data_IF_856873352797
#
_entry.id   IF_856873352797
#
_cell.length_a   1.000
_cell.length_b   1.000
_cell.length_c   1.000
_cell.angle_alpha   90.00
_cell.angle_beta   90.00
_cell.angle_gamma   90.00
#
_symmetry.space_group_name_H-M   'P 1'
#
loop_
_entity.id
_entity.type
_entity.pdbx_description
1 polymer ?
#
# COMPACT_ATOMS: atom_id res chain seq x y z
N UNK A 1 -28.24 -11.82 56.93
CA UNK A 1 -28.75 -10.49 55.25
C UNK A 1 -29.82 -10.57 55.03
N UNK A 2 -30.66 -9.69 55.05
CA UNK A 2 -31.90 -9.45 54.38
C UNK A 2 -31.99 -10.31 53.02
N UNK A 3 -33.05 -10.30 52.83
CA UNK A 3 -33.17 -10.58 50.61
C UNK A 3 -32.87 -9.16 50.07
N UNK A 4 -33.21 -8.23 50.46
CA UNK A 4 -33.01 -6.87 50.11
C UNK A 4 -31.43 -6.51 49.74
N UNK A 5 -31.05 -6.54 51.05
CA UNK A 5 -29.24 -6.38 51.27
C UNK A 5 -28.44 -7.31 49.76
N UNK A 6 -28.86 -8.58 50.05
CA UNK A 6 -28.40 -9.58 48.67
C UNK A 6 -28.79 -9.04 47.14
N UNK A 7 -30.17 -8.36 47.47
CA UNK A 7 -30.34 -7.96 46.00
C UNK A 7 -29.67 -6.65 46.05
N UNK A 8 -29.65 -6.06 46.66
CA UNK A 8 -28.19 -4.22 46.68
C UNK A 8 -27.29 -5.27 46.01
N UNK A 9 -26.45 -5.75 46.51
CA UNK A 9 -25.09 -6.55 46.47
C UNK A 9 -25.13 -7.22 45.40
N UNK A 10 -25.77 -7.80 44.91
CA UNK A 10 -25.84 -8.46 43.34
C UNK A 10 -25.97 -7.49 42.23
N UNK A 11 -26.32 -6.49 42.42
CA UNK A 11 -27.33 -5.54 41.45
C UNK A 11 -25.71 -4.39 41.65
N UNK A 12 -25.28 -4.42 42.75
CA UNK A 12 -23.84 -3.64 42.51
C UNK A 12 -22.63 -4.54 41.99
N UNK A 13 -22.60 -5.61 42.03
CA UNK A 13 -21.72 -6.37 41.33
C UNK A 13 -21.63 -6.11 40.03
N UNK A 14 -22.89 -6.23 39.55
CA UNK A 14 -23.58 -6.52 38.00
C UNK A 14 -23.27 -5.16 37.61
N UNK A 15 -23.35 -3.84 38.09
CA UNK A 15 -22.76 -2.37 37.69
C UNK A 15 -21.94 -2.77 37.44
N UNK A 16 -20.59 -3.34 38.37
CA UNK A 16 -18.83 -3.02 38.30
C UNK A 16 -18.80 -4.05 37.07
N UNK A 17 -19.15 -5.27 37.43
CA UNK A 17 -19.13 -5.83 35.63
C UNK A 17 -19.35 -5.28 34.45
N UNK A 18 -20.61 -4.55 34.09
CA UNK A 18 -20.67 -3.88 33.12
C UNK A 18 -19.39 -2.81 32.87
N UNK A 19 -19.20 -1.96 33.98
CA UNK A 19 -18.25 -0.99 33.93
C UNK A 19 -16.93 -1.18 33.58
N UNK A 20 -16.34 -2.20 34.20
CA UNK A 20 -15.37 -2.84 33.75
C UNK A 20 -15.44 -3.32 32.18
N UNK A 21 -16.38 -4.14 31.66
CA UNK A 21 -16.57 -4.83 30.26
C UNK A 21 -16.46 -3.51 29.42
N UNK A 22 -17.38 -2.69 29.66
CA UNK A 22 -17.40 -1.23 28.85
C UNK A 22 -15.77 -0.54 28.49
N UNK A 23 -15.02 -0.35 30.06
CA UNK A 23 -13.79 0.19 29.98
C UNK A 23 -12.91 -0.60 29.01
N UNK A 24 -12.72 -2.23 28.96
CA UNK A 24 -12.22 -2.81 28.70
C UNK A 24 -12.06 -2.74 27.60
N UNK A 25 -13.55 -3.00 26.50
CA UNK A 25 -14.21 -2.94 25.04
C UNK A 25 -13.71 -1.27 24.43
N UNK A 26 -13.71 -0.23 25.52
CA UNK A 26 -13.46 1.36 25.14
C UNK A 26 -11.58 1.26 25.27
N UNK A 27 -10.56 0.81 25.81
CA UNK A 27 -9.57 0.23 25.67
C UNK A 27 -9.02 -1.03 24.30
N UNK A 28 -9.90 -1.39 24.11
CA UNK A 28 -9.29 -2.79 23.25
C UNK A 28 -9.73 -1.78 21.88
N UNK A 29 -10.52 -0.65 21.35
CA UNK A 29 -10.75 -0.15 20.12
C UNK A 29 -9.99 0.84 20.41
N UNK A 30 -9.66 1.76 21.63
CA UNK A 30 -7.93 2.62 21.23
C UNK A 30 -7.23 2.17 20.87
N UNK A 31 -6.89 0.77 21.03
CA UNK A 31 -5.44 -0.21 20.91
C UNK A 31 -5.72 -0.81 19.43
N UNK A 32 -6.58 -0.68 18.60
CA UNK A 32 -6.90 -1.72 17.55
C UNK A 32 -6.86 0.03 16.43
N UNK A 33 -7.50 0.87 17.12
CA UNK A 33 -7.34 2.30 15.71
C UNK A 33 -6.05 2.36 15.43
N UNK A 34 -5.40 2.86 17.37
CA UNK A 34 -3.23 3.27 17.18
C UNK A 34 -2.83 1.94 16.04
N UNK A 35 -2.64 1.07 16.19
CA UNK A 35 -2.85 0.01 15.35
C UNK A 35 -2.75 -0.19 13.59
N UNK A 36 -4.07 0.61 13.47
CA UNK A 36 -4.75 0.91 12.30
C UNK A 36 -3.93 2.05 11.88
N UNK A 37 -4.00 3.20 12.55
CA UNK A 37 -3.15 4.52 12.32
C UNK A 37 -1.81 4.26 11.90
N UNK A 38 -1.23 3.13 12.53
CA UNK A 38 0.18 2.71 12.69
C UNK A 38 0.53 1.98 11.32
N UNK A 39 -0.63 1.55 10.94
CA UNK A 39 -0.17 0.41 9.37
C UNK A 39 -0.49 1.12 8.58
N UNK A 40 -1.69 1.94 8.49
CA UNK A 40 -2.02 2.64 7.32
C UNK A 40 -1.68 4.03 7.19
N UNK A 41 -1.09 4.49 8.10
CA UNK A 41 -1.02 6.26 7.94
C UNK A 41 -1.58 7.07 7.02
N UNK A 42 -1.30 7.87 5.64
CA UNK A 42 -2.24 8.55 5.39
C UNK A 42 -3.81 8.02 5.02
N UNK A 43 -3.28 6.61 4.52
CA UNK A 43 -4.32 5.89 3.91
C UNK A 43 -5.68 5.54 4.88
N UNK A 44 -5.15 5.58 6.01
CA UNK A 44 -6.14 5.56 7.10
C UNK A 44 -7.17 7.02 7.12
N UNK A 45 -6.67 8.45 7.25
CA UNK A 45 -7.41 9.47 7.46
C UNK A 45 -7.91 9.39 5.75
N UNK A 46 -7.76 9.22 4.90
CA UNK A 46 -8.34 9.23 3.64
C UNK A 46 -9.39 8.12 3.39
N UNK A 47 -9.67 7.31 4.55
CA UNK A 47 -10.71 5.96 4.23
C UNK A 47 -11.68 6.35 5.41
N UNK A 48 -11.19 7.13 6.23
CA UNK A 48 -12.33 8.01 7.39
C UNK A 48 -12.89 8.78 6.75
N UNK A 49 -12.48 9.76 5.92
CA UNK A 49 -12.68 11.02 5.02
C UNK A 49 -13.59 10.43 4.10
N UNK A 50 -13.77 9.41 3.45
CA UNK A 50 -14.35 8.34 2.22
C UNK A 50 -15.49 7.72 2.61
N UNK A 51 -16.36 7.32 4.06
CA UNK A 51 -16.66 6.78 4.82
C UNK A 51 -18.04 7.31 5.49
N UNK A 52 -19.13 7.27 5.63
CA UNK A 52 -19.77 8.23 5.99
C UNK A 52 -19.11 8.21 7.72
N UNK A 53 -19.18 6.87 8.14
CA UNK A 53 -18.72 6.82 9.83
C UNK A 53 -17.29 6.22 10.05
N UNK A 54 -16.24 6.92 10.86
CA UNK A 54 -15.51 6.27 11.45
C UNK A 54 -15.38 4.30 11.99
N UNK A 55 -16.41 3.78 12.01
CA UNK A 55 -16.48 2.79 12.53
C UNK A 55 -16.57 1.82 11.45
N UNK A 56 -17.05 2.34 10.45
CA UNK A 56 -17.05 1.87 9.50
C UNK A 56 -15.55 1.48 8.27
N UNK A 57 -14.91 2.57 8.48
CA UNK A 57 -13.21 2.79 7.72
C UNK A 57 -12.75 1.75 8.40
N UNK A 58 -12.90 1.85 10.04
CA UNK A 58 -11.60 1.04 10.92
C UNK A 58 -12.33 -0.35 10.41
N UNK A 59 -13.92 -0.98 10.85
CA UNK A 59 -13.77 -1.98 9.83
C UNK A 59 -13.56 -2.49 8.73
N UNK A 60 -13.34 -1.93 7.69
CA UNK A 60 -12.52 -1.91 6.07
C UNK A 60 -11.34 -2.15 6.48
N UNK A 61 -10.47 -1.46 6.82
CA UNK A 61 -9.44 -1.60 6.84
C UNK A 61 -8.69 -2.70 7.64
N UNK A 62 -9.37 -3.10 8.99
CA UNK A 62 -9.16 -4.24 9.43
C UNK A 62 -9.58 -5.52 8.72
N UNK A 63 -10.98 -5.41 8.11
CA UNK A 63 -10.67 -6.57 7.07
C UNK A 63 -9.99 -6.90 5.60
N UNK A 64 -9.26 -5.90 5.71
CA UNK A 64 -8.19 -5.56 4.28
C UNK A 64 -7.08 -5.87 5.08
N UNK A 65 -6.84 -5.71 6.31
CA UNK A 65 -5.56 -6.47 7.05
C UNK A 65 -5.51 -7.88 6.98
N UNK A 66 -6.71 -8.30 7.29
CA UNK A 66 -7.50 -10.09 7.53
C UNK A 66 -6.64 -10.42 6.35
N UNK A 67 -7.21 -9.96 5.38
CA UNK A 67 -7.33 -10.31 4.04
C UNK A 67 -5.67 -10.13 3.58
N UNK A 68 -5.39 -9.41 3.44
CA UNK A 68 -3.58 -9.23 3.00
C UNK A 68 -2.87 -10.44 3.65
N UNK A 69 -3.53 -10.60 5.08
CA UNK A 69 -2.95 -11.64 6.19
C UNK A 69 -2.57 -13.08 5.72
N UNK A 70 -3.79 -13.34 4.72
CA UNK A 70 -4.04 -14.76 4.33
C UNK A 70 -3.52 -15.03 2.97
N UNK A 71 -3.17 -13.65 2.37
CA UNK A 71 -2.04 -13.51 1.42
C UNK A 71 -0.64 -14.66 1.57
N UNK A 72 -0.29 -15.30 0.26
CA UNK A 72 1.08 -15.87 0.32
C UNK A 72 2.46 -15.15 -0.30
N UNK A 73 2.10 -13.90 0.64
CA UNK A 73 3.10 -12.51 -0.11
C UNK A 73 4.69 -13.19 0.17
N UNK A 74 5.45 -13.16 -0.83
CA UNK A 74 6.61 -13.51 -0.27
C UNK A 74 8.20 -12.41 -1.24
N UNK A 75 9.14 -12.12 -0.80
CA UNK A 75 10.38 -11.41 -1.50
C UNK A 75 10.52 -12.34 -2.65
N UNK A 76 10.98 -11.53 -3.93
CA UNK A 76 11.56 -11.87 -4.92
C UNK A 76 12.76 -12.71 -4.33
N UNK A 77 13.35 -13.93 -5.51
CA UNK A 77 14.60 -14.27 -5.30
C UNK A 77 15.58 -13.98 -5.86
N UNK A 78 16.71 -13.96 -5.82
CA UNK A 78 17.63 -13.46 -6.13
C UNK A 78 17.56 -13.12 -8.05
N UNK A 79 17.74 -14.35 -8.37
CA UNK A 79 17.06 -14.32 -10.02
C UNK A 79 16.20 -13.43 -10.07
N UNK A 80 14.93 -13.85 -9.56
CA UNK A 80 13.96 -13.16 -10.26
C UNK A 80 13.85 -11.15 -10.17
N UNK A 81 14.67 -10.96 -8.99
CA UNK A 81 14.71 -9.86 -9.03
C UNK A 81 15.91 -8.96 -9.76
N UNK A 82 16.66 -10.00 -10.46
CA UNK A 82 17.93 -9.33 -11.72
C UNK A 82 16.57 -9.25 -12.78
N UNK A 83 16.05 -10.07 -13.14
CA UNK A 83 15.51 -9.81 -14.10
C UNK A 83 14.14 -8.97 -13.91
N UNK A 84 13.64 -8.64 -13.12
CA UNK A 84 13.07 -7.31 -12.88
C UNK A 84 14.16 -6.23 -12.79
N UNK A 85 15.07 -6.21 -12.36
CA UNK A 85 15.99 -4.83 -12.63
C UNK A 85 16.38 -4.83 -14.15
N UNK A 86 16.91 -5.95 -14.57
CA UNK A 86 16.94 -6.01 -16.59
C UNK A 86 15.78 -5.36 -17.02
N UNK A 87 14.87 -5.90 -16.96
CA UNK A 87 13.41 -5.41 -17.65
C UNK A 87 12.89 -4.27 -17.51
N UNK A 88 13.01 -3.68 -15.97
CA UNK A 88 13.15 -2.02 -15.67
C UNK A 88 14.48 -1.35 -16.54
N UNK A 89 15.60 -1.51 -16.12
CA UNK A 89 16.74 -0.43 -17.35
C UNK A 89 16.02 -0.67 -19.20
N UNK A 90 15.31 -1.70 -19.59
CA UNK A 90 14.78 -1.85 -20.73
C UNK A 90 14.02 -1.08 -21.17
N UNK A 91 12.95 -0.74 -20.19
CA UNK A 91 11.67 0.28 -20.15
C UNK A 91 11.90 1.56 -19.82
N UNK A 92 13.37 1.65 -19.27
CA UNK A 92 13.57 3.85 -18.66
C UNK A 92 14.35 3.37 -20.46
N UNK A 93 14.99 2.69 -20.81
CA UNK A 93 15.62 2.91 -22.36
C UNK A 93 14.72 3.46 -23.44
N UNK A 94 13.51 2.78 -23.13
CA UNK A 94 12.49 2.75 -23.86
C UNK A 94 11.88 4.15 -24.60
N UNK A 95 11.51 4.56 -22.65
CA UNK A 95 10.95 5.54 -22.60
C UNK A 95 12.22 7.34 -23.99
N UNK A 96 13.12 7.16 -23.85
CA UNK A 96 13.60 7.75 -24.66
C UNK A 96 12.98 7.62 -26.48
N UNK A 97 12.82 7.06 -26.72
CA UNK A 97 12.30 6.87 -27.94
C UNK A 97 10.67 6.61 -28.06
N UNK A 98 10.36 6.05 -27.42
CA UNK A 98 8.40 6.03 -27.04
C UNK A 98 8.13 5.64 -26.11
N UNK A 99 8.01 7.23 -25.29
CA UNK A 99 7.06 7.61 -23.62
C UNK A 99 6.06 6.77 -23.60
N UNK A 100 5.00 7.00 -24.55
CA UNK A 100 3.64 6.35 -24.23
C UNK A 100 3.80 4.85 -23.98
N UNK A 101 4.40 3.95 -25.00
CA UNK A 101 4.69 2.53 -24.78
C UNK A 101 5.14 1.92 -23.54
N UNK A 102 6.61 2.77 -23.09
CA UNK A 102 7.20 2.52 -21.75
C UNK A 102 6.74 2.70 -21.31
N UNK A 103 5.58 3.41 -20.76
CA UNK A 103 5.03 3.69 -19.48
C UNK A 103 3.94 2.22 -19.47
N UNK A 104 3.24 2.14 -20.66
CA UNK A 104 2.37 0.71 -20.40
C UNK A 104 3.10 -0.55 -20.23
N UNK A 105 4.41 -0.62 -20.60
CA UNK A 105 5.31 -1.63 -20.22
C UNK A 105 6.01 -1.63 -18.90
N UNK A 106 5.72 -0.21 -18.04
CA UNK A 106 6.02 0.01 -16.69
C UNK A 106 4.99 -0.39 -15.54
N UNK A 107 3.82 -0.09 -16.54
CA UNK A 107 2.09 -1.15 -15.46
C UNK A 107 1.96 -2.28 -15.54
N UNK A 108 2.93 -2.44 -16.88
CA UNK A 108 2.54 -4.45 -17.33
C UNK A 108 4.02 -5.42 -16.30
N UNK A 109 4.80 -4.59 -15.98
CA UNK A 109 5.68 -5.24 -15.44
C UNK A 109 5.51 -5.02 -14.17
N UNK A 110 5.15 -3.91 -13.35
CA UNK A 110 5.15 -3.92 -12.06
C UNK A 110 3.35 -4.76 -11.66
N UNK A 111 2.38 -5.05 -12.21
CA UNK A 111 1.59 -6.03 -12.19
C UNK A 111 2.00 -7.47 -12.39
N UNK A 112 3.04 -7.60 -13.41
CA UNK A 112 3.99 -8.99 -12.91
C UNK A 112 4.63 -9.17 -11.75
N UNK A 113 5.34 -8.39 -11.64
CA UNK A 113 6.22 -8.25 -10.04
C UNK A 113 5.02 -8.54 -8.70
N UNK A 114 4.03 -7.70 -8.69
CA UNK A 114 2.95 -8.04 -7.76
C UNK A 114 2.58 -9.29 -7.64
N UNK A 115 2.35 -10.05 -9.01
CA UNK A 115 1.58 -11.89 -9.09
C UNK A 115 2.81 -12.44 -8.50
N UNK A 116 4.35 -11.97 -9.03
CA UNK A 116 5.48 -13.18 -8.51
C UNK A 116 5.23 -12.87 -6.98
N UNK A 117 5.22 -11.97 -6.46
CA UNK A 117 5.28 -11.31 -4.93
C UNK A 117 3.91 -12.37 -4.32
N UNK A 118 3.12 -12.90 -4.57
CA UNK A 118 1.55 -13.15 -4.69
C UNK A 118 0.53 -12.50 -4.22
N UNK A 119 0.76 -11.05 -4.80
CA UNK A 119 -0.70 -10.13 -4.52
C UNK A 119 -1.66 -10.41 -5.69
N UNK A 120 -2.55 -10.18 -5.17
CA UNK A 120 -3.85 -9.82 -6.18
C UNK A 120 -3.86 -9.31 -7.26
N UNK A 121 -3.83 -9.35 -8.74
CA UNK A 121 -3.70 -9.13 -9.93
C UNK A 121 -4.81 -8.58 -10.63
N UNK A 122 -6.05 -9.16 -10.11
CA UNK A 122 -7.17 -9.02 -11.01
C UNK A 122 -7.81 -7.80 -11.20
N UNK A 123 -7.47 -6.32 -10.82
CA UNK A 123 -8.24 -5.55 -10.83
C UNK A 123 -7.24 -4.52 -9.91
N UNK A 124 -6.95 -3.29 -10.11
CA UNK A 124 -6.08 -2.21 -9.63
C UNK A 124 -6.72 -1.95 -8.29
N UNK A 125 -8.04 -1.63 -8.17
CA UNK A 125 -8.76 -1.52 -6.67
C UNK A 125 -7.90 -2.64 -5.89
N UNK A 126 -8.36 -3.67 -6.11
CA UNK A 126 -7.76 -4.59 -5.02
C UNK A 126 -6.48 -4.60 -5.07
N UNK A 127 -5.39 -4.61 -5.76
CA UNK A 127 -3.77 -4.45 -5.78
C UNK A 127 -3.66 -3.62 -4.54
N UNK A 128 -4.58 -1.87 -5.26
CA UNK A 128 -3.94 -0.61 -4.12
C UNK A 128 -4.67 -1.24 -2.95
N UNK A 129 -5.80 -1.96 -1.87
CA UNK A 129 -6.25 -2.29 -0.94
C UNK A 129 -4.94 -3.24 -0.46
N UNK A 130 -4.65 -3.79 -1.07
CA UNK A 130 -3.25 -5.15 -0.55
C UNK A 130 -2.10 -4.28 -0.55
N UNK A 131 -1.82 -3.81 -1.68
CA UNK A 131 -0.37 -2.68 -1.17
C UNK A 131 -0.73 -1.61 0.11
N UNK A 132 -1.95 -0.88 0.27
CA UNK A 132 -2.43 -0.28 1.19
C UNK A 132 -1.40 -0.69 2.81
N UNK A 133 -1.55 -1.99 3.30
CA UNK A 133 -1.34 -2.28 4.24
C UNK A 133 0.25 -2.61 4.76
N UNK A 134 1.31 -3.02 4.00
CA UNK A 134 2.67 -2.73 4.29
C UNK A 134 3.32 -1.42 3.28
N UNK A 135 2.70 -0.98 2.06
CA UNK A 135 3.35 -0.04 0.87
C UNK A 135 2.32 1.24 1.27
N UNK A 136 1.81 1.72 2.04
CA UNK A 136 1.11 2.82 2.24
C UNK A 136 1.98 4.00 1.40
N UNK A 137 2.76 4.13 1.72
CA UNK A 137 3.63 5.74 1.38
C UNK A 137 3.92 5.42 -0.54
N UNK A 138 3.95 4.26 -0.93
CA UNK A 138 4.09 4.60 -2.11
C UNK A 138 2.74 4.23 -2.93
N UNK A 139 1.78 3.96 -1.98
CA UNK A 139 0.43 4.10 -3.13
C UNK A 139 -0.10 4.98 -3.51
N UNK A 140 0.35 6.44 -2.91
CA UNK A 140 -0.82 7.31 -3.99
C UNK A 140 0.40 7.34 -5.26
N UNK A 141 1.72 7.03 -5.53
CA UNK A 141 2.46 7.44 -6.84
C UNK A 141 1.83 5.46 -7.56
N UNK A 142 1.11 4.72 -6.69
CA UNK A 142 0.71 4.21 -7.41
C UNK A 142 -0.55 4.25 -8.03
N UNK A 143 -1.12 4.88 -7.73
CA UNK A 143 -2.81 5.71 -7.93
C UNK A 143 -2.65 6.35 -9.48
N UNK A 144 -1.65 7.61 -9.05
CA UNK A 144 -0.95 8.36 -9.94
C UNK A 144 -0.56 7.90 -11.62
N UNK A 145 0.03 6.83 -11.29
CA UNK A 145 1.06 6.03 -12.03
C UNK A 145 0.16 5.55 -13.11
N UNK A 146 -1.42 4.85 -12.65
CA UNK A 146 -2.06 4.07 -12.98
C UNK A 146 -3.34 4.74 -13.64
N UNK A 147 -3.75 6.20 -13.27
CA UNK A 147 -4.75 7.33 -13.30
C UNK A 147 -3.95 8.03 -15.17
N UNK A 148 -2.80 8.12 -14.67
CA UNK A 148 -1.70 8.44 -15.97
C UNK A 148 -1.87 7.38 -17.37
N UNK A 149 -1.45 5.90 -16.69
CA UNK A 149 -1.41 5.02 -17.68
C UNK A 149 -2.97 4.74 -18.35
N UNK A 150 -3.90 5.06 -18.19
CA UNK A 150 -5.45 5.10 -18.31
C UNK A 150 -6.08 6.33 -19.63
N UNK A 151 -4.96 7.31 -19.00
CA UNK A 151 -5.38 8.65 -19.98
C UNK A 151 -4.41 8.46 -21.14
N UNK A 152 -2.97 7.65 -21.42
CA UNK A 152 -2.34 7.46 -21.87
C UNK A 152 -2.68 6.56 -23.10
N UNK A 153 -3.50 5.39 -22.67
CA UNK A 153 -3.57 4.20 -23.36
C UNK A 153 -5.26 5.12 -24.21
N UNK A 154 -5.92 5.90 -23.59
CA UNK A 154 -6.81 6.55 -24.46
C UNK A 154 -6.44 8.02 -25.44
N UNK A 155 -5.14 8.27 -25.37
CA UNK A 155 -4.52 9.02 -26.00
C UNK A 155 -4.97 10.82 -25.35
N UNK A 156 -5.02 10.83 -24.04
CA UNK A 156 -5.67 12.11 -23.63
C UNK A 156 -4.12 12.39 -22.25
N UNK A 157 -2.82 11.52 -22.66
CA UNK A 157 -2.05 11.87 -21.74
C UNK A 157 -0.76 12.65 -22.78
N UNK A 158 -0.44 13.86 -22.11
CA UNK A 158 0.52 15.37 -22.62
C UNK A 158 1.95 13.90 -22.33
N UNK A 159 3.16 14.78 -22.74
CA UNK A 159 4.26 14.32 -22.96
C UNK A 159 5.07 14.29 -21.32
N UNK A 160 4.37 15.19 -20.14
CA UNK A 160 4.95 15.68 -19.27
C UNK A 160 4.32 14.62 -18.28
N UNK A 161 2.87 14.21 -18.65
CA UNK A 161 2.00 13.68 -17.43
C UNK A 161 2.54 11.94 -17.69
N UNK A 162 2.98 11.22 -18.80
CA UNK A 162 3.29 10.20 -19.33
C UNK A 162 5.03 10.65 -18.54
N UNK A 163 5.67 11.34 -18.33
CA UNK A 163 6.76 11.47 -17.85
C UNK A 163 6.70 11.11 -16.40
N UNK A 164 5.51 11.66 -15.74
CA UNK A 164 5.65 11.61 -14.03
C UNK A 164 4.54 10.49 -13.50
N UNK A 165 4.10 9.69 -14.80
CA UNK A 165 3.40 8.71 -14.44
C UNK A 165 4.79 7.51 -14.50
N UNK A 166 5.69 7.85 -15.06
CA UNK A 166 6.82 7.09 -15.30
C UNK A 166 7.53 6.59 -14.32
N UNK A 167 7.78 8.22 -13.70
CA UNK A 167 8.66 8.33 -12.46
C UNK A 167 7.69 8.02 -11.03
N UNK A 168 6.22 8.00 -11.04
CA UNK A 168 5.31 7.38 -10.02
C UNK A 168 5.78 5.71 -9.72
N UNK A 169 5.36 4.95 -11.46
CA UNK A 169 5.68 3.60 -11.11
C UNK A 169 7.43 3.34 -10.98
N UNK A 170 8.42 4.16 -11.39
CA UNK A 170 9.56 3.94 -10.60
C UNK A 170 9.44 3.45 -9.32
N UNK A 171 8.92 4.73 -8.57
CA UNK A 171 8.84 4.72 -6.93
C UNK A 171 8.37 3.22 -6.51
N UNK A 172 7.80 2.85 -6.82
CA UNK A 172 6.74 2.02 -6.56
C UNK A 172 7.25 0.47 -6.65
N UNK A 173 8.17 0.53 -8.41
CA UNK A 173 9.13 -0.92 -8.83
C UNK A 173 10.21 -0.46 -7.88
N UNK A 174 10.87 0.10 -7.19
CA UNK A 174 12.22 0.41 -6.55
C UNK A 174 11.58 0.18 -5.17
N UNK A 175 10.80 -0.13 -4.53
CA UNK A 175 9.92 -0.09 -3.11
C UNK A 175 9.85 -1.94 -3.15
N UNK A 176 9.15 -2.32 -4.03
CA UNK A 176 8.91 -3.76 -4.16
C UNK A 176 9.52 -4.90 -4.79
N UNK A 177 10.74 -4.12 -5.45
CA UNK A 177 11.74 -4.65 -5.49
C UNK A 177 13.36 -4.96 -4.86
N UNK A 178 13.34 -4.24 -3.98
CA UNK A 178 14.21 -4.11 -2.74
C UNK A 178 13.98 -5.11 -1.64
N UNK A 179 12.46 -5.25 -1.43
CA UNK A 179 12.32 -5.85 -0.33
C UNK A 179 12.82 -7.11 0.00
N UNK A 180 12.90 -7.62 1.25
CA UNK A 180 13.08 -9.00 0.89
C UNK A 180 14.92 -8.62 0.60
N UNK A 181 15.78 -8.14 0.04
CA UNK A 181 16.84 -8.12 -0.29
C UNK A 181 17.54 -7.51 0.72
N UNK A 182 19.23 -7.95 1.01
CA UNK A 182 20.03 -6.75 1.80
C UNK A 182 20.90 -5.86 1.39
N UNK A 183 20.67 -6.15 -0.15
CA UNK A 183 20.99 -4.89 -0.85
C UNK A 183 20.01 -3.71 -1.52
N UNK A 184 20.25 -2.40 -1.26
CA UNK A 184 19.67 -1.45 -1.93
C UNK A 184 19.28 -1.33 -3.21
N UNK A 185 18.03 -1.24 -3.88
CA UNK A 185 18.62 -0.73 -5.25
C UNK A 185 19.20 -0.02 -5.93
N UNK A 186 20.04 -0.34 -6.67
CA UNK A 186 21.45 0.15 -7.79
C UNK A 186 21.05 1.67 -8.21
N UNK A 187 20.95 3.09 -7.41
CA UNK A 187 20.81 3.59 -7.75
C UNK A 187 21.37 4.33 -8.98
N UNK A 188 21.07 4.75 -10.17
CA UNK A 188 21.91 4.81 -11.15
C UNK A 188 22.65 6.49 -11.35
N UNK A 189 23.55 6.51 -10.30
CA UNK A 189 24.33 7.98 -10.24
C UNK A 189 24.95 8.45 -11.18
N UNK A 190 25.07 7.38 -12.13
CA UNK A 190 25.88 7.25 -13.72
C UNK A 190 25.40 8.79 -14.62
N UNK A 191 24.08 8.99 -14.25
CA UNK A 191 23.67 10.38 -14.49
C UNK A 191 23.95 11.30 -14.05
N UNK A 192 24.47 11.25 -12.56
CA UNK A 192 24.60 12.66 -11.96
C UNK A 192 26.18 12.83 -11.63
N UNK A 193 26.94 11.78 -12.01
CA UNK A 193 28.14 12.06 -12.34
C UNK A 193 28.70 12.74 -14.07
N UNK A 194 27.85 12.40 -14.82
CA UNK A 194 28.08 12.90 -16.37
C UNK A 194 27.45 14.17 -16.58
N UNK A 195 26.60 15.05 -15.35
CA UNK A 195 26.40 15.62 -15.24
C UNK A 195 27.80 16.90 -14.88
N UNK A 196 28.43 16.20 -13.80
CA UNK A 196 29.52 16.91 -12.56
C UNK A 196 31.05 17.01 -13.71
N UNK A 197 30.72 16.06 -14.70
CA UNK A 197 32.23 15.78 -15.61
C UNK A 197 32.00 16.60 -16.94
N UNK A 198 30.90 17.19 -17.04
CA UNK A 198 30.28 18.32 -18.47
C UNK A 198 30.79 20.01 -17.92
N UNK A 199 30.64 20.08 -16.48
CA UNK A 199 30.94 21.41 -15.97
C UNK A 199 32.48 21.59 -15.88
#
# INVERSE_FOLDING_TARGET
>A
MSTTEIVVLVVAVVVVLLVLAGAVALLKRRKQRHELQETYGPEYDRTVEQSDKRRDAERELAERKQRHESLQIRPLSAASRQRYLTAWDGVQSRFVDSPVLALSEADALLTRLLAERGFPTDDVRTQEQMLSVEHAHVLDGFRAGHAIEQQNTTGNADTEQVRQGMLHFRQVFEELVSEGSSEPYPRNDQAAARERENR
#
